data_IF_142610607265
#
_entry.id   IF_142610607265
#
_cell.length_a   1.000
_cell.length_b   1.000
_cell.length_c   1.000
_cell.angle_alpha   90.00
_cell.angle_beta   90.00
_cell.angle_gamma   90.00
#
_symmetry.space_group_name_H-M   'P 1'
#
loop_
_entity.id
_entity.type
_entity.pdbx_description
1 polymer ?
#
# COMPACT_ATOMS: atom_id res chain seq x y z
N UNK A 1 -46.09 -5.21 54.41
CA UNK A 1 -46.36 -3.75 54.53
C UNK A 1 -45.83 -3.03 52.96
N UNK A 2 -46.71 -3.59 51.90
CA UNK A 2 -46.31 -2.69 50.52
C UNK A 2 -46.79 -1.54 50.35
N UNK A 3 -46.16 -0.51 50.67
CA UNK A 3 -46.46 1.17 50.00
C UNK A 3 -47.24 1.16 48.62
N UNK A 4 -48.45 1.25 48.06
CA UNK A 4 -49.06 1.37 47.01
C UNK A 4 -47.96 3.15 46.50
N UNK A 5 -47.49 2.54 45.79
CA UNK A 5 -46.66 3.75 45.15
C UNK A 5 -47.84 4.64 44.63
N UNK A 6 -47.74 6.17 44.95
CA UNK A 6 -49.31 7.23 44.50
C UNK A 6 -48.56 7.02 42.77
N UNK A 7 -49.98 7.39 42.15
CA UNK A 7 -49.49 7.69 40.75
C UNK A 7 -48.52 8.51 40.33
N UNK A 8 -48.63 9.56 41.22
CA UNK A 8 -47.83 10.52 41.12
C UNK A 8 -46.32 10.31 41.53
N UNK A 9 -46.01 9.60 42.65
CA UNK A 9 -44.50 9.11 42.33
C UNK A 9 -44.10 8.17 41.11
N UNK A 10 -45.07 7.62 40.88
CA UNK A 10 -44.68 6.47 40.09
C UNK A 10 -44.08 7.63 38.55
N UNK A 11 -45.03 8.19 38.30
CA UNK A 11 -44.87 9.17 37.38
C UNK A 11 -43.37 9.58 37.12
N UNK A 12 -42.81 10.72 38.53
CA UNK A 12 -42.25 11.13 38.55
C UNK A 12 -40.56 10.17 38.66
N UNK A 13 -40.59 9.03 38.76
CA UNK A 13 -39.89 8.26 38.89
C UNK A 13 -39.23 7.66 37.32
N UNK A 14 -40.57 7.28 36.86
CA UNK A 14 -40.71 7.37 35.15
C UNK A 14 -39.42 8.63 34.76
N UNK A 15 -40.28 9.69 34.61
CA UNK A 15 -39.56 11.19 33.98
C UNK A 15 -38.31 11.01 34.48
N UNK A 16 -37.82 10.70 35.56
CA UNK A 16 -36.05 10.74 35.89
C UNK A 16 -35.49 10.42 35.25
N UNK A 17 -36.00 8.68 35.00
CA UNK A 17 -35.55 7.43 34.74
C UNK A 17 -35.31 7.81 32.82
N UNK A 18 -36.65 8.67 31.96
CA UNK A 18 -36.65 8.55 30.59
C UNK A 18 -35.21 9.98 30.44
N UNK A 19 -35.19 10.84 31.48
CA UNK A 19 -34.32 11.74 31.40
C UNK A 19 -32.46 11.51 31.57
N UNK A 20 -32.73 10.23 32.53
CA UNK A 20 -31.27 9.38 32.53
C UNK A 20 -31.24 9.07 31.32
N UNK A 21 -31.56 8.07 30.48
CA UNK A 21 -31.71 7.64 29.27
C UNK A 21 -31.49 8.47 28.44
N UNK A 22 -32.23 9.69 28.14
CA UNK A 22 -31.55 10.48 27.24
C UNK A 22 -30.05 11.29 27.02
N UNK A 23 -29.61 11.45 28.23
CA UNK A 23 -28.35 11.95 28.68
C UNK A 23 -27.34 11.06 28.53
N UNK A 24 -27.51 9.78 28.97
CA UNK A 24 -26.92 8.15 28.38
C UNK A 24 -26.99 8.81 27.00
N UNK A 25 -27.64 8.33 26.39
CA UNK A 25 -27.56 8.63 24.86
C UNK A 25 -26.96 9.69 24.11
N UNK A 26 -26.94 10.57 24.62
CA UNK A 26 -25.85 11.72 24.00
C UNK A 26 -24.77 11.19 24.00
N UNK A 27 -24.00 10.99 25.39
CA UNK A 27 -23.31 10.66 25.95
C UNK A 27 -22.68 9.32 24.72
N UNK A 28 -23.22 8.48 24.79
CA UNK A 28 -23.27 7.12 24.29
C UNK A 28 -22.64 7.76 22.59
N UNK A 29 -23.55 8.73 21.93
CA UNK A 29 -23.37 9.00 20.32
C UNK A 29 -22.47 9.82 20.39
N UNK A 30 -21.98 10.79 21.64
CA UNK A 30 -20.27 11.76 21.81
C UNK A 30 -19.42 10.43 21.26
N UNK A 31 -19.26 9.92 22.40
CA UNK A 31 -17.96 8.84 22.27
C UNK A 31 -18.07 7.82 21.14
N UNK A 32 -19.10 7.45 20.54
CA UNK A 32 -18.88 6.75 18.68
C UNK A 32 -18.57 7.65 18.04
N UNK A 33 -18.55 9.21 18.13
CA UNK A 33 -17.96 10.02 17.00
C UNK A 33 -16.43 10.18 17.55
N UNK A 34 -16.27 10.05 18.36
CA UNK A 34 -15.16 10.52 18.97
C UNK A 34 -14.02 9.18 18.81
N UNK A 35 -14.74 7.94 18.86
CA UNK A 35 -14.35 6.63 18.59
C UNK A 35 -13.73 6.66 17.09
N UNK A 36 -14.97 7.08 16.20
CA UNK A 36 -14.80 6.81 14.68
C UNK A 36 -13.32 7.81 14.26
N UNK A 37 -13.64 8.74 14.74
CA UNK A 37 -12.60 10.00 14.54
C UNK A 37 -11.06 9.24 15.01
N UNK A 38 -11.08 9.04 16.19
CA UNK A 38 -9.86 8.14 16.48
C UNK A 38 -8.72 7.49 15.59
N UNK A 39 -10.08 6.25 15.67
CA UNK A 39 -9.89 4.92 14.39
C UNK A 39 -9.00 5.58 13.36
N UNK A 40 -9.77 6.56 12.49
CA UNK A 40 -9.05 7.29 11.51
C UNK A 40 -8.40 7.85 11.72
N UNK A 41 -8.09 8.50 12.49
CA UNK A 41 -6.74 8.77 12.87
C UNK A 41 -5.46 8.06 13.23
N UNK A 42 -5.90 6.96 13.75
CA UNK A 42 -4.90 5.59 13.87
C UNK A 42 -4.64 4.86 12.83
N UNK A 43 -5.72 4.66 11.63
CA UNK A 43 -5.09 4.20 10.25
C UNK A 43 -3.76 4.76 9.73
N UNK A 44 -4.37 6.53 9.62
CA UNK A 44 -3.15 7.01 8.93
C UNK A 44 -2.34 7.14 9.59
N UNK A 45 -2.06 7.43 11.10
CA UNK A 45 -0.68 7.09 11.69
C UNK A 45 0.20 5.97 11.67
N UNK A 46 -0.76 4.74 11.39
CA UNK A 46 0.10 3.49 10.77
C UNK A 46 0.24 3.57 9.06
N UNK A 47 -0.78 4.02 8.49
CA UNK A 47 -0.02 3.96 7.39
C UNK A 47 1.21 5.34 7.28
N UNK A 48 1.33 6.00 7.76
CA UNK A 48 2.37 6.88 7.77
C UNK A 48 3.59 6.32 8.71
N UNK A 49 4.04 5.26 9.80
CA UNK A 49 4.97 4.69 10.03
C UNK A 49 4.94 3.36 8.81
N UNK A 50 4.24 3.08 8.64
CA UNK A 50 5.02 2.09 7.44
C UNK A 50 5.17 2.61 6.48
N UNK A 51 4.76 3.81 5.61
CA UNK A 51 5.83 4.27 4.79
C UNK A 51 7.13 4.81 4.99
N UNK A 52 7.47 5.39 6.26
CA UNK A 52 8.56 5.86 6.65
C UNK A 52 9.67 4.34 6.79
N UNK A 53 9.11 3.12 7.08
CA UNK A 53 10.20 2.01 6.65
C UNK A 53 10.43 2.02 5.20
N UNK A 54 9.39 2.38 3.83
CA UNK A 54 9.94 2.10 3.14
C UNK A 54 11.46 2.51 2.44
N UNK A 55 11.93 2.16 1.47
CA UNK A 55 13.54 2.37 1.31
C UNK A 55 12.97 3.09 0.01
N UNK A 56 13.60 4.36 -0.70
CA UNK A 56 13.85 5.06 -2.03
C UNK A 56 14.23 3.79 -3.12
N UNK A 57 14.40 3.28 -4.03
CA UNK A 57 15.21 2.91 -4.86
C UNK A 57 15.28 3.75 -6.22
N UNK A 58 16.69 3.41 -6.75
CA UNK A 58 17.35 4.31 -7.79
C UNK A 58 16.95 3.42 -9.21
N UNK A 59 16.06 4.55 -10.29
CA UNK A 59 15.70 4.17 -11.66
C UNK A 59 17.00 4.59 -11.99
N UNK A 60 17.26 3.01 -12.77
CA UNK A 60 18.63 2.90 -13.97
C UNK A 60 17.84 2.47 -15.46
N UNK A 61 18.44 2.73 -16.22
CA UNK A 61 18.49 2.28 -17.50
C UNK A 61 19.38 1.50 -17.57
N UNK A 62 19.47 0.05 -18.25
CA UNK A 62 20.09 -1.17 -18.11
C UNK A 62 20.67 -1.20 -19.75
N UNK A 63 22.19 -0.63 -19.61
CA UNK A 63 22.79 -0.84 -20.79
C UNK A 63 23.45 -1.66 -21.25
N UNK A 64 24.14 -2.80 -20.73
CA UNK A 64 24.56 -4.06 -21.17
C UNK A 64 24.54 -5.31 -20.04
N UNK A 65 24.48 -6.82 -20.56
CA UNK A 65 24.70 -7.78 -20.00
C UNK A 65 26.09 -7.62 -19.78
N UNK A 66 26.84 -8.48 -18.98
CA UNK A 66 28.08 -8.19 -18.97
C UNK A 66 28.45 -9.97 -18.13
N UNK A 67 27.97 -10.55 -17.40
CA UNK A 67 27.24 -12.11 -16.90
C UNK A 67 26.02 -12.10 -16.99
N UNK A 68 25.39 -13.61 -16.32
CA UNK A 68 24.15 -14.00 -16.39
C UNK A 68 23.73 -12.95 -15.35
N UNK A 69 24.31 -13.08 -14.29
CA UNK A 69 24.05 -12.31 -12.66
C UNK A 69 24.02 -10.77 -12.82
N UNK A 70 25.26 -10.35 -13.68
CA UNK A 70 25.45 -8.67 -13.31
C UNK A 70 25.25 -8.21 -14.26
N UNK A 71 24.80 -7.08 -14.82
CA UNK A 71 24.22 -5.97 -15.70
C UNK A 71 25.20 -4.46 -15.60
N UNK A 72 25.36 -4.18 -16.61
CA UNK A 72 25.41 -2.21 -16.19
C UNK A 72 25.05 -1.68 -17.19
N UNK A 73 24.31 -0.92 -15.94
CA UNK A 73 23.05 0.50 -15.41
C UNK A 73 23.99 1.64 -15.62
N UNK A 74 23.06 2.53 -16.37
CA UNK A 74 23.48 3.84 -16.22
C UNK A 74 21.98 4.64 -14.87
N UNK A 75 22.57 5.14 -13.84
CA UNK A 75 21.84 5.59 -13.13
C UNK A 75 21.28 6.88 -13.52
N UNK A 76 19.82 7.59 -13.33
CA UNK A 76 19.83 8.86 -13.60
C UNK A 76 20.11 10.71 -13.28
N UNK A 77 20.99 9.77 -12.28
CA UNK A 77 21.99 10.99 -11.79
C UNK A 77 23.36 10.76 -12.70
N UNK A 78 23.38 10.08 -14.07
CA UNK A 78 24.15 9.81 -14.58
C UNK A 78 25.50 8.73 -14.47
N UNK A 79 25.94 8.12 -13.57
CA UNK A 79 27.30 7.33 -13.20
C UNK A 79 26.47 5.94 -13.29
N UNK A 80 27.86 5.08 -14.03
CA UNK A 80 27.62 3.79 -14.41
C UNK A 80 28.17 3.04 -13.32
N UNK A 81 27.21 1.79 -12.84
CA UNK A 81 27.18 1.25 -11.84
C UNK A 81 27.00 -0.35 -12.71
N UNK A 82 27.92 -1.64 -12.15
CA UNK A 82 28.08 -2.96 -12.28
C UNK A 82 26.80 -3.48 -11.23
N UNK A 83 25.66 -3.90 -11.30
CA UNK A 83 24.72 -4.77 -10.44
C UNK A 83 24.16 -5.98 -10.70
N UNK A 84 23.96 -6.50 -9.42
CA UNK A 84 24.01 -7.98 -9.31
C UNK A 84 22.17 -7.95 -8.85
N UNK A 85 21.43 -9.02 -9.94
CA UNK A 85 20.18 -8.66 -9.74
C UNK A 85 19.48 -9.81 -8.89
N UNK A 86 18.37 -9.44 -8.72
CA UNK A 86 17.77 -10.58 -7.38
C UNK A 86 16.99 -11.72 -8.29
N UNK A 87 17.10 -13.22 -7.16
CA UNK A 87 16.73 -14.11 -8.14
C UNK A 87 15.40 -14.69 -9.04
N UNK A 88 14.54 -13.52 -7.82
CA UNK A 88 12.91 -13.67 -8.59
C UNK A 88 12.51 -12.68 -10.16
N UNK A 89 13.92 -11.57 -10.08
CA UNK A 89 13.62 -10.72 -10.96
C UNK A 89 14.33 -11.97 -12.62
N UNK A 90 15.48 -12.23 -12.41
CA UNK A 90 16.54 -12.97 -12.80
C UNK A 90 15.23 -13.88 -13.76
N UNK A 91 14.47 -14.65 -12.86
CA UNK A 91 13.32 -15.93 -14.03
C UNK A 91 12.74 -15.21 -15.10
N UNK A 92 12.28 -13.94 -14.56
CA UNK A 92 11.29 -12.86 -15.13
C UNK A 92 11.77 -12.24 -16.66
N UNK A 93 13.36 -12.02 -16.18
CA UNK A 93 13.90 -11.32 -17.61
C UNK A 93 14.17 -12.72 -18.72
N UNK A 94 14.38 -14.14 -18.02
CA UNK A 94 14.67 -15.34 -18.28
C UNK A 94 13.40 -15.72 -19.43
N UNK A 95 12.38 -15.54 -18.89
CA UNK A 95 10.74 -15.82 -19.69
C UNK A 95 10.53 -15.16 -20.65
N UNK A 96 10.99 -13.74 -20.65
CA UNK A 96 11.00 -12.84 -21.46
C UNK A 96 11.75 -13.12 -22.82
N UNK A 97 13.15 -13.29 -22.31
CA UNK A 97 14.32 -13.41 -23.77
C UNK A 97 13.44 -15.18 -23.69
N UNK A 98 13.04 -15.67 -23.28
CA UNK A 98 12.23 -16.91 -24.20
C UNK A 98 10.85 -16.89 -24.84
N UNK A 99 10.28 -15.90 -24.12
CA UNK A 99 9.27 -15.39 -25.31
C UNK A 99 9.54 -14.80 -26.96
N UNK A 100 10.69 -14.03 -26.61
CA UNK A 100 10.91 -13.46 -27.70
C UNK A 100 12.12 -14.06 -28.78
N UNK A 101 12.15 -15.05 -28.41
CA UNK A 101 13.38 -16.03 -28.83
C UNK A 101 12.49 -17.35 -30.35
N UNK A 102 10.97 -17.84 -29.30
CA UNK A 102 9.93 -18.10 -29.96
C UNK A 102 9.39 -17.32 -31.02
N UNK A 103 9.86 -16.12 -31.05
CA UNK A 103 9.01 -15.22 -32.25
C UNK A 103 9.78 -14.92 -33.49
N UNK A 104 11.11 -14.82 -32.99
CA UNK A 104 12.30 -15.59 -34.33
C UNK A 104 12.56 -16.05 -35.13
N UNK A 105 11.94 -17.68 -34.99
CA UNK A 105 11.76 -18.53 -35.51
C UNK A 105 10.35 -18.23 -36.37
N UNK A 106 9.60 -17.27 -36.73
CA UNK A 106 8.63 -16.95 -37.32
C UNK A 106 8.39 -16.02 -37.92
N UNK A 107 10.16 -15.97 -38.84
CA UNK A 107 10.10 -15.27 -40.40
C UNK A 107 9.74 -13.63 -40.40
N UNK A 108 11.12 -13.26 -41.26
CA UNK A 108 10.96 -11.35 -41.56
C UNK A 108 12.05 -10.70 -40.55
N UNK A 109 12.97 -10.82 -41.14
CA UNK A 109 13.73 -9.54 -41.04
C UNK A 109 13.61 -8.31 -42.01
N UNK A 110 12.51 -7.78 -40.93
CA UNK A 110 12.75 -6.06 -41.71
C UNK A 110 12.88 -5.20 -40.31
N UNK A 111 14.04 -4.44 -40.78
CA UNK A 111 14.20 -3.41 -40.32
C UNK A 111 13.22 -2.52 -38.39
N UNK A 112 13.74 -3.25 -37.41
CA UNK A 112 13.04 -3.38 -36.11
C UNK A 112 14.22 -1.78 -35.84
N UNK A 113 14.09 -1.06 -36.12
CA UNK A 113 14.45 0.36 -35.41
C UNK A 113 14.11 -0.02 -33.33
N UNK A 114 14.86 -0.48 -32.49
CA UNK A 114 14.86 -1.11 -31.81
C UNK A 114 14.28 0.30 -30.71
N UNK A 115 12.74 0.22 -30.65
CA UNK A 115 12.59 1.13 -29.62
C UNK A 115 12.30 0.47 -28.61
N UNK A 116 13.09 1.24 -27.56
CA UNK A 116 13.81 1.35 -26.23
C UNK A 116 12.13 1.07 -25.90
N UNK A 117 11.72 -0.16 -25.39
CA UNK A 117 10.84 -0.40 -24.42
C UNK A 117 11.38 -0.37 -23.02
N UNK A 118 11.07 0.61 -22.62
CA UNK A 118 11.55 1.04 -21.19
C UNK A 118 11.99 -0.44 -20.07
N UNK A 119 12.87 -0.65 -20.39
CA UNK A 119 13.92 -1.52 -19.10
C UNK A 119 14.49 -0.89 -18.40
N UNK A 120 13.45 -0.30 -17.54
CA UNK A 120 13.88 0.70 -16.25
C UNK A 120 13.84 -0.89 -15.02
N UNK A 121 15.53 -0.76 -14.68
CA UNK A 121 15.32 -1.59 -13.32
C UNK A 121 15.18 -0.84 -12.28
N UNK A 122 14.98 -0.87 -11.08
CA UNK A 122 14.86 -0.43 -10.04
C UNK A 122 15.92 -1.09 -8.87
N UNK A 123 16.51 -0.31 -8.52
CA UNK A 123 18.03 -1.21 -7.46
C UNK A 123 17.91 -0.48 -5.83
N UNK A 124 17.70 -1.08 -4.90
CA UNK A 124 18.26 -0.68 -3.73
C UNK A 124 19.60 -0.16 -3.57
N UNK A 125 20.42 1.18 -2.99
CA UNK A 125 21.62 1.53 -3.14
C UNK A 125 22.39 0.52 -1.83
#
# INVERSE_FOLDING_TARGET
MGRSVTRQEALETLLQSLNNHATAYEGLKAARQELSALEKQFIKTETHALALQTVGQTIGEILKQLTPEKFIIKSSAGPRYVVGIRKQAQEMINALKKKQQIFQCGRIKSDIRHNNTDNHAYFTA
#
